data_IF_934236662488
#
_entry.id   IF_934236662488
#
_cell.length_a   1.000
_cell.length_b   1.000
_cell.length_c   1.000
_cell.angle_alpha   90.00
_cell.angle_beta   90.00
_cell.angle_gamma   90.00
#
_symmetry.space_group_name_H-M   'P 1'
#
loop_
_entity.id
_entity.type
_entity.pdbx_description
1 polymer ?
#
# COMPACT_ATOMS: atom_id res chain seq x y z
N UNK A 1 -99.64 -8.53 -15.00
CA UNK A 1 -99.68 -7.19 -15.27
C UNK A 1 -98.95 -6.51 -14.26
N UNK A 2 -97.83 -5.38 -14.78
CA UNK A 2 -97.02 -4.52 -14.11
C UNK A 2 -95.70 -5.00 -13.59
N UNK A 3 -94.64 -4.66 -14.08
CA UNK A 3 -93.22 -4.54 -13.71
C UNK A 3 -92.97 -3.42 -12.61
N UNK A 4 -91.89 -4.11 -11.83
CA UNK A 4 -90.63 -3.50 -11.45
C UNK A 4 -89.38 -4.10 -11.15
N UNK A 5 -89.00 -4.55 -11.22
CA UNK A 5 -87.09 -4.38 -11.60
C UNK A 5 -86.40 -3.20 -10.71
N UNK A 6 -84.82 -3.85 -10.38
CA UNK A 6 -83.82 -3.07 -9.89
C UNK A 6 -83.36 -3.50 -8.66
N UNK A 7 -82.20 -4.25 -7.97
CA UNK A 7 -80.83 -4.31 -8.76
C UNK A 7 -79.99 -5.60 -7.64
N UNK A 8 -79.25 -5.96 -7.60
CA UNK A 8 -77.94 -6.60 -7.03
C UNK A 8 -77.17 -5.27 -6.76
N UNK A 9 -76.56 -5.53 -5.64
CA UNK A 9 -74.65 -5.27 -5.18
C UNK A 9 -74.23 -5.87 -4.53
N UNK A 10 -73.22 -6.39 -4.73
CA UNK A 10 -72.15 -7.62 -4.08
C UNK A 10 -71.17 -6.86 -3.04
N UNK A 11 -70.97 -7.22 -1.67
CA UNK A 11 -69.72 -7.86 -0.94
C UNK A 11 -68.85 -6.37 -1.40
N UNK A 12 -68.35 -6.09 -0.51
CA UNK A 12 -66.37 -6.05 -0.80
C UNK A 12 -65.61 -5.01 0.85
N UNK A 13 -65.96 -5.63 1.98
CA UNK A 13 -64.25 -5.26 2.48
C UNK A 13 -63.69 -6.09 3.12
N UNK A 14 -62.16 -6.68 3.17
CA UNK A 14 -61.22 -6.61 3.38
C UNK A 14 -60.52 -5.85 2.41
N UNK A 15 -59.70 -4.95 2.14
CA UNK A 15 -58.44 -5.22 1.03
C UNK A 15 -57.81 -3.93 1.35
N UNK A 16 -57.85 -2.99 2.68
CA UNK A 16 -57.12 -2.21 3.12
C UNK A 16 -56.00 -2.37 4.49
N UNK A 17 -55.84 -3.90 4.96
CA UNK A 17 -55.57 -3.89 6.12
C UNK A 17 -54.07 -4.93 4.84
N UNK A 18 -54.44 -5.30 4.23
CA UNK A 18 -53.17 -6.45 3.27
C UNK A 18 -52.50 -5.61 2.36
N UNK A 19 -52.90 -4.29 1.57
CA UNK A 19 -51.93 -3.41 1.37
C UNK A 19 -51.22 -3.08 2.01
N UNK A 20 -51.43 -2.43 3.33
CA UNK A 20 -50.57 -1.51 4.12
C UNK A 20 -49.44 -2.42 4.64
N UNK A 21 -49.73 -4.23 4.90
CA UNK A 21 -48.22 -4.82 5.13
C UNK A 21 -47.39 -5.41 4.25
N UNK A 22 -47.93 -4.78 3.04
CA UNK A 22 -47.24 -4.98 1.51
C UNK A 22 -46.39 -4.29 1.22
N UNK A 23 -46.31 -3.00 2.14
CA UNK A 23 -45.47 -1.81 1.40
C UNK A 23 -44.53 -1.41 2.32
N UNK A 24 -45.28 -1.92 4.11
CA UNK A 24 -44.11 -1.79 4.88
C UNK A 24 -43.14 -3.03 4.74
N UNK A 25 -42.99 -3.84 4.06
CA UNK A 25 -41.56 -4.45 4.14
C UNK A 25 -40.13 -4.08 3.04
N UNK A 26 -41.10 -3.63 1.96
CA UNK A 26 -40.64 -3.52 0.88
C UNK A 26 -39.51 -1.95 1.23
N UNK A 27 -40.51 -0.78 2.71
CA UNK A 27 -39.23 0.15 2.82
C UNK A 27 -38.70 -0.41 4.09
N UNK A 28 -38.69 -1.65 4.33
CA UNK A 28 -37.78 -2.32 5.26
C UNK A 28 -36.57 -2.88 5.09
N UNK A 29 -36.97 -3.33 3.54
CA UNK A 29 -35.95 -4.23 2.75
C UNK A 29 -34.88 -3.32 2.07
N UNK A 30 -35.32 -2.40 1.62
CA UNK A 30 -34.77 -1.11 0.90
C UNK A 30 -33.99 -0.17 2.01
N UNK A 31 -34.52 -0.08 3.36
CA UNK A 31 -33.46 0.05 4.36
C UNK A 31 -32.45 -0.77 4.78
N UNK A 32 -32.32 -1.91 4.55
CA UNK A 32 -31.46 -2.61 5.34
C UNK A 32 -30.40 -3.02 3.69
N UNK A 33 -31.01 -2.66 2.42
CA UNK A 33 -30.31 -2.63 0.81
C UNK A 33 -29.33 -1.18 1.00
N UNK A 34 -30.00 -0.46 1.77
CA UNK A 34 -29.54 1.22 1.55
C UNK A 34 -27.93 0.92 3.23
N UNK A 35 -28.08 0.41 3.81
CA UNK A 35 -27.45 0.32 4.97
C UNK A 35 -26.17 -0.73 4.60
N UNK A 36 -26.76 -1.84 4.04
CA UNK A 36 -25.97 -2.99 3.76
C UNK A 36 -24.93 -2.78 2.74
N UNK A 37 -24.32 -1.13 2.19
CA UNK A 37 -23.11 -1.41 1.12
C UNK A 37 -22.71 0.09 1.32
N UNK A 38 -22.53 0.29 2.25
CA UNK A 38 -21.30 1.21 3.18
C UNK A 38 -20.79 0.58 4.71
N UNK A 39 -20.27 -1.08 4.04
CA UNK A 39 -18.88 -1.06 5.18
C UNK A 39 -17.72 -0.39 4.29
N UNK A 40 -17.50 0.48 4.70
CA UNK A 40 -16.06 1.85 4.90
C UNK A 40 -15.42 1.27 5.22
N UNK A 41 -14.68 -0.31 4.35
CA UNK A 41 -13.34 -1.09 4.53
C UNK A 41 -12.55 0.06 4.72
N UNK A 42 -12.07 0.05 6.50
CA UNK A 42 -11.00 0.80 6.72
C UNK A 42 -9.99 0.39 5.59
N UNK A 43 -9.18 1.74 5.02
CA UNK A 43 -8.05 1.22 4.10
C UNK A 43 -7.20 0.91 5.18
N UNK A 44 -5.99 -0.34 4.08
CA UNK A 44 -5.46 -0.73 4.67
C UNK A 44 -3.81 -0.42 5.24
N UNK A 45 -3.11 -0.38 6.74
CA UNK A 45 -2.22 0.11 7.02
C UNK A 45 -1.20 -0.86 7.13
N UNK A 46 0.11 -0.38 6.28
CA UNK A 46 1.11 -1.36 7.03
C UNK A 46 2.16 -0.32 7.88
N UNK A 47 2.88 -0.98 8.71
CA UNK A 47 3.47 0.03 10.26
C UNK A 47 4.56 -0.90 10.15
N UNK A 48 5.89 -0.03 10.28
CA UNK A 48 7.09 -0.49 11.08
C UNK A 48 7.03 -0.61 12.58
N UNK A 49 6.79 -1.73 12.74
CA UNK A 49 6.71 -2.05 14.60
C UNK A 49 8.16 -2.39 14.54
N UNK A 50 8.93 -1.11 15.19
CA UNK A 50 10.57 -1.53 16.05
C UNK A 50 10.37 0.10 16.43
N UNK A 51 11.12 0.12 17.46
CA UNK A 51 11.45 0.59 18.20
C UNK A 51 12.31 1.85 18.05
N UNK A 52 13.04 1.32 17.04
CA UNK A 52 14.49 2.11 16.48
C UNK A 52 14.23 2.59 14.98
N UNK A 53 12.94 2.82 14.81
CA UNK A 53 12.22 3.20 13.17
C UNK A 53 13.34 3.05 11.62
N UNK A 54 12.41 2.52 11.23
CA UNK A 54 13.41 2.49 9.78
C UNK A 54 14.62 2.65 9.11
N UNK A 55 14.54 4.25 9.32
CA UNK A 55 15.93 4.46 9.14
C UNK A 55 16.96 3.99 9.66
N UNK A 56 17.10 3.75 11.06
CA UNK A 56 18.38 3.11 11.37
C UNK A 56 18.83 1.25 10.93
N UNK A 57 17.79 1.08 10.93
CA UNK A 57 17.84 -0.56 9.57
C UNK A 57 18.33 -0.60 8.78
N UNK A 58 18.21 0.83 8.16
CA UNK A 58 18.71 1.29 6.88
C UNK A 58 20.60 1.07 6.78
N UNK A 59 20.51 2.32 7.77
CA UNK A 59 21.75 2.82 8.14
C UNK A 59 23.02 1.43 9.24
N UNK A 60 22.21 0.57 9.70
CA UNK A 60 23.06 -0.27 10.12
C UNK A 60 23.07 -1.13 9.01
N UNK A 61 22.51 -1.71 8.32
CA UNK A 61 22.55 -2.52 7.38
C UNK A 61 23.66 -1.80 6.13
N UNK A 62 23.67 -0.80 5.86
CA UNK A 62 24.29 -0.28 4.84
C UNK A 62 25.95 0.87 5.79
N UNK A 63 26.05 -0.05 7.14
CA UNK A 63 27.16 0.62 8.03
C UNK A 63 28.43 -0.92 7.78
N UNK A 64 27.78 -1.99 7.64
CA UNK A 64 28.24 -3.19 7.45
C UNK A 64 29.41 -3.04 6.76
N UNK A 65 30.38 -4.79 6.61
CA UNK A 65 31.85 -4.62 5.73
C UNK A 65 31.58 -4.94 4.10
N UNK A 66 30.28 -5.13 3.53
CA UNK A 66 29.19 -5.01 2.14
C UNK A 66 29.32 -3.28 1.97
N UNK A 67 28.66 -2.68 2.83
CA UNK A 67 28.53 -1.48 2.79
C UNK A 67 29.75 -0.66 2.74
N UNK A 68 30.64 -0.63 3.44
CA UNK A 68 31.92 -0.34 3.26
C UNK A 68 32.85 -0.26 1.78
N UNK A 69 32.67 -1.43 1.19
CA UNK A 69 33.11 -1.18 -0.28
C UNK A 69 32.31 -0.22 -1.66
N UNK A 70 30.86 0.00 -1.05
CA UNK A 70 30.65 1.11 -1.83
C UNK A 70 30.38 2.42 -1.16
N UNK A 71 30.93 3.12 -0.13
CA UNK A 71 31.61 4.03 0.68
C UNK A 71 32.99 4.44 -0.18
N UNK A 72 33.57 3.77 -0.31
CA UNK A 72 35.09 4.06 -1.36
C UNK A 72 34.87 4.33 -2.67
N UNK A 73 33.76 3.96 -3.51
CA UNK A 73 33.07 4.43 -4.98
C UNK A 73 32.95 6.02 -4.78
N UNK A 74 33.40 7.04 -4.71
CA UNK A 74 33.40 8.43 -5.76
C UNK A 74 32.28 8.51 -6.08
N UNK A 75 31.58 9.58 -6.79
CA UNK A 75 29.84 9.67 -6.02
C UNK A 75 28.89 9.30 -7.17
N UNK A 76 28.38 8.14 -6.04
CA UNK A 76 27.17 7.15 -7.38
C UNK A 76 25.66 7.74 -6.56
N UNK A 77 24.82 7.98 -7.41
CA UNK A 77 23.62 7.96 -7.13
C UNK A 77 23.08 6.55 -7.62
N UNK A 78 22.18 6.18 -7.28
CA UNK A 78 21.35 4.90 -6.72
C UNK A 78 20.17 4.96 -7.10
N UNK A 79 19.34 4.34 -7.37
CA UNK A 79 17.73 3.66 -7.02
C UNK A 79 17.12 2.43 -7.15
N UNK A 80 16.27 2.20 -6.94
CA UNK A 80 15.97 1.01 -6.66
C UNK A 80 14.14 1.09 -5.84
N UNK A 81 13.35 0.48 -7.11
CA UNK A 81 12.13 0.05 -6.66
C UNK A 81 11.35 -1.59 -6.24
N UNK A 82 11.18 -1.70 -4.93
CA UNK A 82 10.77 -3.02 -4.83
C UNK A 82 9.50 -3.27 -4.34
N UNK A 83 8.39 -4.42 -4.78
CA UNK A 83 7.87 -4.68 -4.66
C UNK A 83 7.97 -6.31 -3.51
N UNK A 84 7.24 -5.76 -2.11
CA UNK A 84 7.39 -6.63 -0.89
C UNK A 84 5.91 -6.98 -0.51
N UNK A 85 6.01 -8.55 -0.91
CA UNK A 85 4.69 -9.00 -0.35
C UNK A 85 5.27 -9.87 1.13
N UNK A 86 3.94 -9.43 1.71
CA UNK A 86 4.02 -9.35 3.47
C UNK A 86 2.79 -10.55 3.28
N UNK A 87 2.80 -11.57 4.48
CA UNK A 87 2.05 -12.34 5.13
C UNK A 87 1.23 -11.91 5.81
N UNK A 88 0.24 -11.87 6.51
CA UNK A 88 -0.81 -11.00 8.05
C UNK A 88 0.15 -11.26 9.04
N UNK A 89 1.23 -11.55 9.13
CA UNK A 89 1.75 -11.91 10.65
C UNK A 89 3.06 -10.75 10.32
N UNK A 90 2.99 -10.40 8.99
CA UNK A 90 4.40 -9.06 8.57
C UNK A 90 6.03 -9.83 8.24
N UNK A 91 5.71 -11.07 7.68
CA UNK A 91 6.92 -11.71 7.71
C UNK A 91 6.82 -11.34 5.95
N UNK A 92 8.63 -11.34 5.38
CA UNK A 92 8.57 -11.02 3.91
C UNK A 92 8.59 -12.86 3.36
N UNK A 93 7.53 -12.68 2.20
CA UNK A 93 7.55 -14.00 1.64
C UNK A 93 7.90 -13.82 0.04
N UNK A 94 8.04 -13.15 -0.34
CA UNK A 94 9.05 -12.60 -2.00
C UNK A 94 8.85 -10.56 -1.96
N UNK A 95 10.15 -11.15 -2.82
CA UNK A 95 10.56 -9.65 -3.28
C UNK A 95 10.68 -9.26 -4.72
N UNK A 96 10.16 -8.72 -5.34
CA UNK A 96 10.08 -8.51 -6.47
C UNK A 96 10.38 -6.99 -6.67
N UNK A 97 11.80 -6.77 -7.85
CA UNK A 97 12.04 -5.40 -8.21
C UNK A 97 11.30 -4.84 -9.21
N UNK A 98 10.63 -3.60 -9.47
CA UNK A 98 9.98 -3.42 -10.20
C UNK A 98 11.28 -1.73 -10.84
N UNK A 99 11.65 -1.52 -10.09
CA UNK A 99 12.83 -0.94 -11.02
C UNK A 99 14.40 -1.85 -9.83
N UNK A 100 15.85 -2.00 -10.58
CA UNK A 100 16.43 -2.40 -10.45
C UNK A 100 17.73 -1.48 -10.69
N UNK A 101 18.90 -1.22 -10.02
CA UNK A 101 19.73 -0.35 -10.30
C UNK A 101 20.92 -1.00 -11.24
N UNK A 102 21.66 -0.70 -12.23
CA UNK A 102 22.50 -0.81 -12.69
C UNK A 102 23.53 -1.68 -12.09
N UNK A 103 23.86 -1.61 -10.03
CA UNK A 103 24.67 -1.75 -9.29
C UNK A 103 24.14 -2.75 -9.01
N UNK A 104 24.46 -4.27 -9.67
CA UNK A 104 24.02 -5.40 -8.63
C UNK A 104 24.23 -5.47 -7.46
N UNK A 105 25.48 -4.95 -6.69
CA UNK A 105 25.66 -4.98 -5.27
C UNK A 105 24.57 -3.85 -4.66
N UNK A 106 24.04 -3.02 -5.12
CA UNK A 106 23.44 -1.83 -4.24
C UNK A 106 21.56 -3.07 -4.29
N UNK A 107 21.25 -3.75 -5.89
CA UNK A 107 20.40 -4.14 -5.27
C UNK A 107 20.54 -5.60 -4.21
N UNK A 108 21.74 -5.68 -3.96
CA UNK A 108 21.87 -7.18 -3.09
C UNK A 108 21.46 -6.31 -1.96
N UNK A 109 21.79 -5.52 -1.71
CA UNK A 109 21.83 -4.30 -0.25
C UNK A 109 20.57 -4.28 -0.19
N UNK A 110 19.94 -3.77 -1.08
CA UNK A 110 18.22 -3.89 -0.97
C UNK A 110 17.19 -5.03 -0.32
N UNK A 111 17.72 -6.26 -0.62
CA UNK A 111 17.63 -7.52 -0.80
C UNK A 111 17.78 -8.05 0.87
N UNK A 112 19.01 -7.89 1.36
CA UNK A 112 19.14 -8.22 2.29
C UNK A 112 18.09 -7.29 3.56
N UNK A 113 18.29 -5.80 3.17
CA UNK A 113 17.75 -5.03 4.22
C UNK A 113 15.82 -5.31 3.90
N UNK A 114 15.19 -5.83 2.81
CA UNK A 114 14.14 -6.02 3.00
C UNK A 114 14.08 -7.35 3.79
N UNK A 115 14.63 -8.17 3.90
CA UNK A 115 14.30 -9.51 4.80
C UNK A 115 15.02 -9.38 6.25
N UNK A 116 15.65 -8.17 6.42
CA UNK A 116 15.85 -7.66 8.18
C UNK A 116 14.46 -7.38 8.68
N UNK A 117 13.75 -7.07 7.26
CA UNK A 117 12.35 -6.55 7.96
C UNK A 117 11.36 -7.21 8.23
N UNK A 118 11.97 -8.53 8.19
CA UNK A 118 10.66 -9.74 7.83
C UNK A 118 10.22 -9.99 9.44
N UNK A 119 8.71 -9.84 9.42
CA UNK A 119 7.96 -9.80 11.01
C UNK A 119 8.18 -9.21 11.63
N UNK A 120 8.57 -7.62 11.16
CA UNK A 120 8.48 -6.34 12.12
C UNK A 120 7.34 -5.43 11.20
N UNK A 121 6.56 -5.68 10.28
CA UNK A 121 5.41 -4.96 9.85
C UNK A 121 4.15 -5.35 10.46
N UNK A 122 3.90 -4.27 11.52
CA UNK A 122 2.05 -4.42 11.34
C UNK A 122 1.26 -4.11 10.43
N UNK A 123 -0.07 -4.92 10.14
CA UNK A 123 -0.85 -5.06 9.64
C UNK A 123 -1.77 -4.79 9.48
N UNK A 124 -2.56 -3.74 9.42
CA UNK A 124 -4.09 -3.65 9.62
C UNK A 124 -5.05 -3.08 8.77
N UNK A 125 -6.41 -3.29 8.50
CA UNK A 125 -7.34 -3.73 7.98
C UNK A 125 -6.95 -4.25 6.42
N UNK A 126 -6.62 -5.51 6.84
CA UNK A 126 -6.05 -5.89 5.69
C UNK A 126 -7.22 -6.53 5.37
N UNK A 127 -7.80 -6.84 3.92
CA UNK A 127 -8.92 -7.45 3.37
C UNK A 127 -9.21 -9.26 3.96
N UNK A 128 -10.49 -9.08 4.53
CA UNK A 128 -11.15 -10.40 5.04
C UNK A 128 -10.59 -12.07 4.49
N UNK A 129 -10.29 -11.88 2.94
CA UNK A 129 -10.18 -13.20 2.07
C UNK A 129 -8.62 -12.88 1.62
N UNK A 130 -7.53 -12.51 2.49
CA UNK A 130 -6.57 -12.23 1.71
C UNK A 130 -5.24 -12.97 2.61
N UNK A 131 -4.45 -13.82 2.26
CA UNK A 131 -3.10 -14.42 2.99
C UNK A 131 -2.23 -13.28 3.01
N UNK A 132 -1.85 -12.25 1.75
CA UNK A 132 -0.89 -10.91 1.97
C UNK A 132 -1.42 -9.93 1.65
N UNK A 133 -0.55 -8.90 1.82
CA UNK A 133 -0.48 -7.94 0.95
C UNK A 133 0.79 -7.44 0.49
N UNK A 134 1.33 -6.29 0.01
CA UNK A 134 2.17 -6.12 -0.88
C UNK A 134 2.15 -4.44 -0.14
N UNK A 135 4.03 -4.17 0.14
CA UNK A 135 4.21 -2.96 -0.06
C UNK A 135 5.21 -2.54 -1.02
N UNK A 136 4.89 -1.08 -1.55
CA UNK A 136 5.92 -0.65 -2.06
C UNK A 136 7.14 -0.01 -1.83
N UNK A 137 8.36 -0.18 -1.50
CA UNK A 137 9.39 0.67 -1.69
C UNK A 137 10.53 1.47 -2.34
N UNK A 138 10.48 2.61 -2.25
CA UNK A 138 11.28 3.00 -3.18
C UNK A 138 12.60 3.41 -2.55
N UNK A 139 13.69 2.96 -3.09
CA UNK A 139 15.09 3.64 -2.04
C UNK A 139 15.91 4.15 -3.62
N UNK A 140 16.22 5.38 -2.41
CA UNK A 140 17.26 6.31 -3.21
C UNK A 140 18.78 6.87 -2.12
N UNK A 141 19.94 6.00 -3.01
CA UNK A 141 21.18 6.31 -2.14
C UNK A 141 21.82 7.16 -3.09
N UNK A 142 22.94 8.09 -1.99
CA UNK A 142 23.70 9.01 -2.23
C UNK A 142 25.15 8.95 -1.41
N UNK A 143 26.13 9.20 -2.02
CA UNK A 143 27.23 9.50 -1.47
C UNK A 143 27.83 11.04 -1.25
N UNK A 144 27.98 11.43 -0.41
CA UNK A 144 28.67 12.58 -0.12
C UNK A 144 30.41 12.85 0.04
N UNK A 145 30.79 13.73 0.10
CA UNK A 145 30.53 15.01 -0.45
C UNK A 145 30.54 15.33 -2.29
N UNK A 146 29.32 16.32 -2.07
CA UNK A 146 28.54 16.11 -3.38
C UNK A 146 30.30 17.54 -3.96
N UNK A 147 30.76 17.17 -4.84
CA UNK A 147 31.87 18.14 -5.64
C UNK A 147 30.58 18.30 -6.45
N UNK A 148 29.89 20.11 -6.35
CA UNK A 148 29.55 20.68 -7.14
C UNK A 148 29.63 21.04 -8.74
N UNK A 149 30.70 20.26 -9.60
CA UNK A 149 31.25 19.97 -10.88
C UNK A 149 30.76 18.79 -10.97
N UNK A 150 30.67 18.08 -9.90
CA UNK A 150 30.51 16.18 -10.26
C UNK A 150 28.63 16.13 -10.00
N UNK A 151 28.12 16.91 -9.92
CA UNK A 151 27.16 17.19 -8.98
C UNK A 151 25.62 16.24 -10.12
N UNK A 152 25.47 14.60 -10.03
CA UNK A 152 24.09 14.26 -10.61
C UNK A 152 22.91 14.23 -9.75
N UNK A 153 22.75 15.43 -9.55
CA UNK A 153 21.81 16.22 -9.36
C UNK A 153 20.29 16.09 -10.16
N UNK A 154 20.69 16.09 -11.55
CA UNK A 154 19.64 15.65 -12.48
C UNK A 154 19.18 14.47 -11.92
N UNK A 155 20.10 13.42 -12.13
CA UNK A 155 19.66 11.94 -11.62
C UNK A 155 19.26 11.81 -10.08
N UNK A 156 19.75 12.89 -9.18
CA UNK A 156 18.73 13.10 -8.04
C UNK A 156 17.20 12.98 -8.35
N UNK A 157 17.26 14.31 -8.80
CA UNK A 157 15.65 14.70 -9.32
C UNK A 157 15.18 13.81 -10.11
N UNK A 158 15.29 13.29 -11.32
CA UNK A 158 14.62 12.05 -12.12
C UNK A 158 14.35 11.08 -11.14
N UNK A 159 14.99 10.59 -9.62
CA UNK A 159 14.59 9.26 -9.32
C UNK A 159 13.33 10.02 -8.22
N UNK A 160 13.62 10.93 -8.02
CA UNK A 160 12.58 11.40 -6.81
C UNK A 160 11.52 12.00 -7.71
N UNK A 161 11.30 12.30 -8.58
CA UNK A 161 10.34 12.86 -9.29
C UNK A 161 9.82 11.08 -10.29
N UNK A 162 10.67 9.81 -10.34
CA UNK A 162 10.14 9.07 -10.35
C UNK A 162 9.23 8.40 -9.19
N UNK A 163 9.54 9.19 -8.22
CA UNK A 163 9.47 7.99 -7.15
C UNK A 163 7.73 8.09 -6.91
N UNK A 164 7.72 9.64 -6.96
CA UNK A 164 6.35 10.56 -6.59
C UNK A 164 5.33 10.04 -7.70
N UNK A 165 5.93 9.83 -8.52
CA UNK A 165 5.47 9.77 -9.74
C UNK A 165 4.25 8.08 -9.55
N UNK A 166 5.11 7.05 -8.93
CA UNK A 166 4.36 5.75 -8.28
C UNK A 166 2.75 5.85 -8.28
N UNK A 167 2.20 5.19 -8.40
CA UNK A 167 0.55 4.89 -7.97
C UNK A 167 0.61 3.02 -8.16
N UNK A 168 -0.08 3.19 -7.50
CA UNK A 168 -0.86 1.75 -7.35
C UNK A 168 -1.34 0.85 -8.50
N UNK A 169 -2.19 1.93 -9.06
CA UNK A 169 -2.59 1.41 -10.86
C UNK A 169 -1.49 1.07 -11.55
N UNK A 170 -0.60 1.80 -11.74
CA UNK A 170 0.63 1.12 -12.48
C UNK A 170 1.79 0.17 -12.02
N UNK A 171 1.21 -0.46 -10.98
CA UNK A 171 1.98 -1.56 -10.69
C UNK A 171 1.60 -3.00 -10.70
N UNK A 172 2.26 -3.50 -11.80
CA UNK A 172 1.52 -5.13 -11.75
C UNK A 172 1.20 -6.25 -10.25
N UNK A 173 0.05 -6.82 -10.45
CA UNK A 173 -0.63 -7.80 -8.97
C UNK A 173 -0.55 -6.52 -7.88
N UNK A 174 -0.94 -5.17 -7.91
CA UNK A 174 -1.21 -4.07 -6.89
C UNK A 174 -2.54 -3.58 -6.81
N UNK A 175 -3.49 -3.78 -6.00
CA UNK A 175 -4.75 -2.92 -5.89
C UNK A 175 -4.84 -2.35 -4.77
N UNK A 176 -5.95 -1.23 -4.80
CA UNK A 176 -5.50 -0.15 -3.54
C UNK A 176 -6.23 -0.69 -2.16
N UNK A 177 -6.77 -2.01 -2.20
CA UNK A 177 -7.10 -2.86 -0.96
C UNK A 177 -6.21 -3.38 -0.85
N UNK A 178 -4.67 -4.04 -1.51
CA UNK A 178 -4.04 -4.88 -1.19
C UNK A 178 -2.57 -4.74 -1.48
N UNK A 179 -2.29 -3.04 -1.69
CA UNK A 179 -1.14 -2.81 -1.46
C UNK A 179 -1.03 -1.49 -1.22
N UNK A 180 0.00 -0.86 -0.47
CA UNK A 180 0.56 0.40 0.20
C UNK A 180 2.10 0.79 -0.38
N UNK A 181 1.88 2.08 -0.99
CA UNK A 181 3.46 2.54 -1.63
C UNK A 181 3.84 3.75 0.17
N UNK A 182 5.25 3.09 0.54
CA UNK A 182 5.48 3.73 1.49
C UNK A 182 6.35 5.19 1.04
N UNK A 183 7.10 6.04 1.74
CA UNK A 183 8.10 7.10 1.99
C UNK A 183 9.12 6.29 1.44
N UNK A 184 9.66 7.34 0.23
CA UNK A 184 10.89 6.70 -0.07
C UNK A 184 12.14 7.28 0.88
N UNK A 185 12.85 5.64 0.78
CA UNK A 185 14.28 5.22 1.86
C UNK A 185 15.27 5.82 0.63
N UNK A 186 15.35 7.16 1.95
CA UNK A 186 16.74 7.68 1.83
C UNK A 186 17.91 7.34 2.50
N UNK A 187 19.17 7.34 1.81
CA UNK A 187 20.36 7.16 2.80
C UNK A 187 21.31 8.03 1.91
N UNK A 188 21.56 8.84 2.89
CA UNK A 188 22.58 10.20 3.06
C UNK A 188 24.14 9.79 3.96
N UNK A 189 24.96 8.96 2.87
CA UNK A 189 26.04 8.52 3.69
C UNK A 189 27.19 10.24 3.25
N UNK A 190 27.43 10.65 4.48
CA UNK A 190 28.52 11.88 4.95
C UNK A 190 29.80 11.08 4.31
N UNK A 191 30.91 11.91 4.32
CA UNK A 191 32.22 11.06 4.65
C UNK A 191 32.38 10.84 5.45
N UNK A 192 32.83 9.61 5.59
CA UNK A 192 33.53 8.97 7.15
C UNK A 192 34.91 9.63 7.15
N UNK A 193 34.92 10.86 7.51
CA UNK A 193 36.35 11.42 8.69
C UNK A 193 36.95 10.30 9.07
N UNK A 194 37.69 9.46 8.93
CA UNK A 194 38.60 9.36 9.54
C UNK A 194 39.87 10.10 10.11
N UNK A 195 38.89 10.01 11.82
CA UNK A 195 39.57 10.83 12.56
C UNK A 195 40.65 10.29 12.77
N UNK A 196 41.78 10.70 12.09
CA UNK A 196 43.72 10.99 11.66
C UNK A 196 43.70 11.32 13.45
#
# INVERSE_FOLDING_TARGET
MHLTVITERALKEPIVIDHIMKHSYIWILMFFLILGVSYSQTALRVEFDDDDSLEKYLTSQFDGKLAKSFTEKEPYVQSATVRVSLNLYGSVSNIYFIESSTDSDFNNLVLKWVWSTSGKWEITNAPTNTDSVNIIIPFLQRTTPMDPKLDRLDLVKKYQDYHKSLTINKISGCFQTNCVILPEIRNYKGPVFKNE
#
